data_IF_638227513148
#
_entry.id   IF_638227513148
#
_cell.length_a   1.000
_cell.length_b   1.000
_cell.length_c   1.000
_cell.angle_alpha   90.00
_cell.angle_beta   90.00
_cell.angle_gamma   90.00
#
_symmetry.space_group_name_H-M   'P 1'
#
loop_
_entity.id
_entity.type
_entity.pdbx_description
1 polymer ?
#
# COMPACT_ATOMS: atom_id res chain seq x y z
N UNK A 1 -37.25 -7.87 2.30
CA UNK A 1 -36.43 -8.93 2.21
C UNK A 1 -36.70 -9.90 1.01
N UNK A 2 -36.28 -9.77 -0.20
CA UNK A 2 -36.15 -11.12 -0.69
C UNK A 2 -35.55 -12.32 -0.48
N UNK A 3 -36.65 -13.36 -0.41
CA UNK A 3 -36.24 -14.32 0.45
C UNK A 3 -35.14 -15.55 -0.97
N UNK A 4 -34.99 -14.65 -2.19
CA UNK A 4 -33.82 -15.73 -3.11
C UNK A 4 -32.30 -15.65 -2.42
N UNK A 5 -32.01 -14.54 -1.66
CA UNK A 5 -30.50 -14.50 -0.79
C UNK A 5 -29.67 -15.81 -0.19
N UNK A 6 -30.03 -17.29 -0.59
CA UNK A 6 -30.00 -18.60 0.15
C UNK A 6 -28.13 -18.46 0.00
N UNK A 7 -28.11 -17.72 1.17
CA UNK A 7 -26.67 -17.83 1.74
C UNK A 7 -25.60 -18.87 1.50
N UNK A 8 -25.91 -19.82 1.25
CA UNK A 8 -25.22 -21.24 1.47
C UNK A 8 -25.24 -22.11 0.33
N UNK A 9 -25.37 -21.42 -1.17
CA UNK A 9 -25.31 -21.54 -2.77
C UNK A 9 -23.37 -21.98 -2.80
N UNK A 10 -22.71 -22.98 -2.68
CA UNK A 10 -20.65 -23.26 -3.19
C UNK A 10 -20.44 -22.77 -4.47
N UNK A 11 -21.56 -22.81 -5.26
CA UNK A 11 -21.09 -22.30 -6.72
C UNK A 11 -21.58 -20.10 -6.78
N UNK A 12 -21.94 -19.87 -5.57
CA UNK A 12 -22.58 -18.19 -5.71
C UNK A 12 -20.86 -17.77 -5.50
N UNK A 13 -20.95 -16.82 -6.60
CA UNK A 13 -19.71 -15.41 -6.57
C UNK A 13 -19.52 -15.05 -5.33
N UNK A 14 -20.32 -14.25 -4.39
CA UNK A 14 -20.73 -13.56 -3.77
C UNK A 14 -19.69 -14.75 -2.27
N UNK A 15 -20.48 -15.99 -2.29
CA UNK A 15 -19.75 -16.70 -1.24
C UNK A 15 -18.51 -17.12 -1.14
N UNK A 16 -18.35 -17.48 -2.71
CA UNK A 16 -16.59 -17.77 -3.04
C UNK A 16 -15.87 -16.66 -2.63
N UNK A 17 -16.14 -15.47 -3.12
CA UNK A 17 -15.78 -13.97 -2.49
C UNK A 17 -15.51 -13.85 -0.74
N UNK A 18 -16.46 -14.25 0.05
CA UNK A 18 -16.71 -14.00 1.41
C UNK A 18 -15.72 -15.11 2.16
N UNK A 19 -15.26 -16.29 1.84
CA UNK A 19 -14.67 -17.13 2.19
C UNK A 19 -13.13 -17.40 1.42
N UNK A 20 -13.01 -16.85 0.12
CA UNK A 20 -11.51 -16.79 -0.17
C UNK A 20 -10.63 -15.58 0.52
N UNK A 21 -11.23 -15.00 1.24
CA UNK A 21 -10.68 -13.64 1.99
C UNK A 21 -10.13 -12.70 0.74
N UNK A 22 -11.09 -12.46 -0.49
CA UNK A 22 -10.20 -11.92 -1.60
C UNK A 22 -11.15 -10.27 -1.52
N UNK A 23 -12.22 -10.18 -0.86
CA UNK A 23 -12.76 -9.17 -0.11
C UNK A 23 -13.73 -9.32 0.89
N UNK A 24 -13.68 -8.32 1.76
CA UNK A 24 -14.42 -8.90 2.96
C UNK A 24 -16.05 -8.59 2.65
N UNK A 25 -17.01 -8.72 3.85
CA UNK A 25 -18.02 -8.70 3.69
C UNK A 25 -18.47 -7.34 4.45
N UNK A 26 -19.23 -6.55 3.58
CA UNK A 26 -19.86 -4.74 4.22
C UNK A 26 -21.27 -5.27 4.34
N UNK A 27 -21.81 -6.39 4.18
CA UNK A 27 -23.36 -6.61 4.32
C UNK A 27 -23.37 -6.39 6.01
N UNK A 28 -22.68 -6.43 7.04
CA UNK A 28 -23.19 -6.67 8.07
C UNK A 28 -22.82 -5.68 8.88
N UNK A 29 -22.68 -4.45 8.17
CA UNK A 29 -22.48 -3.18 8.66
C UNK A 29 -23.68 -2.76 9.43
N UNK A 30 -23.46 -2.17 10.53
CA UNK A 30 -24.18 -2.18 11.80
C UNK A 30 -24.74 -0.77 11.49
N UNK A 31 -25.68 0.13 12.27
CA UNK A 31 -26.07 1.17 12.76
C UNK A 31 -25.43 2.63 12.39
N UNK A 32 -26.17 3.43 12.15
CA UNK A 32 -25.47 4.89 11.54
C UNK A 32 -24.29 5.19 12.21
N UNK A 33 -23.85 4.95 13.59
CA UNK A 33 -22.70 5.28 14.13
C UNK A 33 -21.13 4.31 13.79
N UNK A 34 -21.45 3.21 13.78
CA UNK A 34 -20.43 1.87 13.07
C UNK A 34 -20.31 2.92 11.63
N UNK A 35 -21.02 2.97 10.65
CA UNK A 35 -20.53 3.50 9.43
C UNK A 35 -20.25 4.89 9.18
N UNK A 36 -20.74 6.13 10.52
CA UNK A 36 -19.81 7.58 10.64
C UNK A 36 -17.63 7.21 11.20
N UNK A 37 -17.95 5.69 11.92
CA UNK A 37 -16.78 5.86 12.69
C UNK A 37 -16.15 4.96 11.38
N UNK A 38 -16.37 4.06 10.40
CA UNK A 38 -15.48 3.71 9.33
C UNK A 38 -15.17 4.50 8.31
N UNK A 39 -16.06 5.50 7.73
CA UNK A 39 -15.92 7.12 7.46
C UNK A 39 -14.63 7.47 7.16
N UNK A 40 -14.78 7.33 8.87
CA UNK A 40 -13.60 8.24 9.14
C UNK A 40 -11.98 7.31 9.22
N UNK A 41 -12.06 6.20 9.52
CA UNK A 41 -10.74 5.29 8.86
C UNK A 41 -10.58 5.56 7.72
N UNK A 42 -11.78 5.11 7.25
CA UNK A 42 -11.23 5.49 5.29
C UNK A 42 -10.83 6.87 4.95
N UNK A 43 -11.40 8.19 5.52
CA UNK A 43 -10.42 9.14 5.37
C UNK A 43 -8.96 9.45 5.77
N UNK A 44 -8.97 9.18 7.21
CA UNK A 44 -7.91 8.98 7.70
C UNK A 44 -6.72 7.90 6.50
N UNK A 45 -6.70 6.72 6.17
CA UNK A 45 -6.59 5.81 5.02
C UNK A 45 -6.06 6.59 3.91
N UNK A 46 -6.95 6.98 3.02
CA UNK A 46 -6.74 7.79 2.04
C UNK A 46 -5.76 8.90 2.77
N UNK A 47 -5.89 10.20 3.13
CA UNK A 47 -4.79 11.01 3.88
C UNK A 47 -3.67 10.41 4.14
N UNK A 48 -3.16 9.57 4.49
CA UNK A 48 -2.15 8.95 5.32
C UNK A 48 -1.42 8.05 3.97
N UNK A 49 -2.14 7.41 2.51
CA UNK A 49 -1.81 6.93 1.98
C UNK A 49 -1.52 8.60 0.62
N UNK A 50 -1.79 9.39 0.61
CA UNK A 50 -1.52 10.17 0.04
C UNK A 50 -0.55 11.29 0.65
N UNK A 51 0.34 11.33 1.93
CA UNK A 51 1.37 11.81 2.74
C UNK A 51 2.41 10.66 2.04
N UNK A 52 2.58 9.53 2.56
CA UNK A 52 3.13 8.18 2.17
C UNK A 52 3.22 8.10 0.72
N UNK A 53 2.51 8.41 -0.58
CA UNK A 53 3.08 9.02 -1.73
C UNK A 53 3.64 10.00 -1.87
N UNK A 54 3.92 11.08 -1.23
CA UNK A 54 4.25 12.32 -1.54
C UNK A 54 5.68 12.22 -1.03
N UNK A 55 5.84 11.63 0.24
CA UNK A 55 7.02 11.23 0.78
C UNK A 55 7.63 10.15 0.16
N UNK A 56 7.75 9.12 -0.63
CA UNK A 56 8.12 8.12 -1.65
C UNK A 56 8.90 8.97 -2.76
N UNK A 57 7.78 9.72 -2.78
CA UNK A 57 8.28 10.68 -4.18
C UNK A 57 9.39 11.52 -4.61
N UNK A 58 9.31 11.69 -2.90
CA UNK A 58 10.36 13.36 -2.42
C UNK A 58 11.67 11.70 -2.38
N UNK A 59 11.49 10.91 -1.52
CA UNK A 59 12.87 10.14 -1.31
C UNK A 59 12.96 9.62 -2.44
N UNK A 60 12.84 9.40 -3.77
CA UNK A 60 13.10 9.36 -4.77
C UNK A 60 13.73 9.67 -5.83
N UNK A 61 12.91 11.63 -6.09
CA UNK A 61 13.98 12.37 -6.00
C UNK A 61 14.93 13.10 -5.84
N UNK A 62 15.06 13.30 -4.72
CA UNK A 62 16.25 13.36 -3.90
C UNK A 62 17.72 13.09 -3.87
N UNK A 63 17.55 12.16 -4.08
CA UNK A 63 19.12 11.35 -4.72
C UNK A 63 19.52 11.41 -6.02
N UNK A 64 18.39 11.56 -6.86
CA UNK A 64 18.80 11.92 -8.16
C UNK A 64 19.15 12.98 -8.60
N UNK A 65 18.63 14.31 -7.84
CA UNK A 65 18.79 15.47 -8.41
C UNK A 65 20.63 15.38 -7.20
N UNK A 66 20.67 14.86 -6.62
CA UNK A 66 22.56 14.57 -5.94
C UNK A 66 23.31 14.28 -6.98
N UNK A 67 23.33 13.10 -7.68
CA UNK A 67 23.83 12.11 -8.24
C UNK A 67 23.96 12.48 -9.83
N UNK A 68 22.95 13.07 -10.30
CA UNK A 68 23.09 13.81 -11.30
C UNK A 68 24.20 14.35 -12.26
N UNK A 69 25.48 14.82 -11.36
CA UNK A 69 26.12 15.36 -11.99
C UNK A 69 27.47 14.28 -11.70
N UNK A 70 27.16 13.19 -10.86
CA UNK A 70 28.15 11.86 -10.85
C UNK A 70 28.25 11.41 -12.04
N UNK A 71 29.38 11.37 -12.92
CA UNK A 71 30.15 10.22 -13.94
C UNK A 71 30.75 9.66 -13.83
N UNK A 72 31.11 8.46 -14.14
CA UNK A 72 32.75 7.55 -14.18
C UNK A 72 33.61 8.14 -15.55
N UNK A 73 34.49 9.00 -15.25
CA UNK A 73 35.18 9.45 -16.01
C UNK A 73 36.47 8.30 -16.54
N UNK A 74 36.95 7.43 -15.76
CA UNK A 74 38.30 6.95 -15.20
C UNK A 74 37.98 5.83 -14.99
N UNK A 75 38.96 4.48 -15.40
CA UNK A 75 38.62 3.60 -14.36
C UNK A 75 39.22 2.64 -12.94
N UNK A 76 40.66 3.60 -12.93
CA UNK A 76 41.07 3.71 -11.82
C UNK A 76 41.89 5.26 -11.42
N UNK A 77 41.70 5.44 -10.17
CA UNK A 77 41.78 6.99 -9.67
C UNK A 77 43.31 6.49 -9.04
N UNK A 78 44.12 5.39 -8.26
CA UNK A 78 44.68 5.03 -7.65
C UNK A 78 44.70 4.80 -6.46
N UNK A 79 43.74 5.16 -5.64
CA UNK A 79 43.83 5.54 -4.22
C UNK A 79 43.79 4.10 -3.72
N UNK A 80 44.88 4.13 -2.22
CA UNK A 80 44.57 3.25 -1.27
C UNK A 80 43.79 2.98 -0.24
N UNK A 81 42.65 4.02 -0.39
CA UNK A 81 41.63 4.12 1.03
C UNK A 81 40.60 3.40 0.17
N UNK A 82 40.10 2.73 1.25
CA UNK A 82 38.47 1.59 1.38
C UNK A 82 37.97 1.69 2.59
N UNK A 83 36.66 1.19 2.47
CA UNK A 83 35.45 0.73 3.85
C UNK A 83 36.03 -0.74 4.47
N UNK A 84 36.28 -1.17 4.77
CA UNK A 84 35.99 -2.72 5.98
C UNK A 84 34.47 -2.63 5.72
N UNK A 85 34.28 -3.95 5.23
CA UNK A 85 32.88 -4.40 5.35
C UNK A 85 33.14 -5.45 6.27
N UNK A 86 31.87 -5.63 7.02
CA UNK A 86 32.11 -7.24 7.71
C UNK A 86 30.69 -7.41 7.30
N UNK A 87 30.90 -9.03 7.56
CA UNK A 87 29.50 -9.77 7.23
C UNK A 87 28.16 -9.55 8.37
#
# INVERSE_FOLDING_TARGET
MNPNFRMTDPFNPVHIMSFSEARGNASQVHQLVEYIISCYGARKGVVDTTVRTSDAGYLTRKPVEVVQHIVVRRTDCGTTRGISVSP
#
